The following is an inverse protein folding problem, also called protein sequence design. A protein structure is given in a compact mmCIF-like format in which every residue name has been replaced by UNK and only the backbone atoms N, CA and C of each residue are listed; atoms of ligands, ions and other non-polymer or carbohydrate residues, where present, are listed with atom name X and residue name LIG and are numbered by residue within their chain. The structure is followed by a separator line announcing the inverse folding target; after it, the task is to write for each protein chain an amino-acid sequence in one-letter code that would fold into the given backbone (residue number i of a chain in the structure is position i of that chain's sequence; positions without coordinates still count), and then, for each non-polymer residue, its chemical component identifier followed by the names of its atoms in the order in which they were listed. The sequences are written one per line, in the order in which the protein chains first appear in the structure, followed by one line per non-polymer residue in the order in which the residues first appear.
data_IF_583083850708
#
_entry.id   IF_583083850708
#
_cell.length_a   1.000
_cell.length_b   1.000
_cell.length_c   1.000
_cell.angle_alpha   90.00
_cell.angle_beta   90.00
_cell.angle_gamma   90.00
#
_symmetry.space_group_name_H-M   'P 1'
#
loop_
_entity.id
_entity.type
_entity.pdbx_description
1 polymer ?
#
# COMPACT_ATOMS: atom_id res chain seq x y z
N UNK A 1 -3.60 -20.83 6.05
CA UNK A 1 -2.64 -19.97 5.66
C UNK A 1 -2.38 -18.76 6.87
N UNK A 2 -2.95 -17.46 7.36
CA UNK A 2 -2.88 -16.90 8.72
C UNK A 2 -2.73 -17.50 10.14
N UNK A 3 -3.34 -18.43 10.41
CA UNK A 3 -3.25 -18.88 11.26
C UNK A 3 -2.35 -20.17 11.80
N UNK A 4 -2.01 -20.92 10.46
CA UNK A 4 -0.81 -21.42 10.59
C UNK A 4 0.48 -20.48 10.46
N UNK A 5 0.50 -19.41 10.05
CA UNK A 5 1.42 -18.50 10.35
C UNK A 5 1.90 -18.36 11.78
N UNK A 6 0.53 -17.82 12.33
CA UNK A 6 0.54 -17.39 13.47
C UNK A 6 1.24 -18.61 14.53
N UNK A 7 0.81 -19.36 14.10
CA UNK A 7 1.32 -20.93 15.35
C UNK A 7 2.81 -21.39 14.94
N UNK A 8 2.95 -21.18 13.59
CA UNK A 8 4.82 -21.10 13.49
C UNK A 8 5.18 -19.74 14.32
N UNK A 9 4.67 -18.95 13.79
CA UNK A 9 5.73 -17.40 14.58
C UNK A 9 5.98 -18.08 15.84
N UNK A 10 5.30 -18.36 16.76
CA UNK A 10 5.09 -18.63 18.57
C UNK A 10 6.66 -19.51 18.70
N UNK A 11 6.59 -19.94 17.76
CA UNK A 11 7.96 -21.53 17.98
C UNK A 11 9.37 -20.32 17.74
N UNK A 12 9.15 -19.46 16.97
CA UNK A 12 10.48 -19.14 16.44
C UNK A 12 10.77 -17.99 17.61
N UNK A 13 12.10 -18.04 16.92
CA UNK A 13 13.24 -16.86 18.15
C UNK A 13 13.59 -15.29 17.11
N UNK A 14 13.47 -14.47 18.10
CA UNK A 14 13.92 -13.11 17.27
C UNK A 14 14.71 -13.25 17.16
N UNK A 15 15.35 -12.38 15.39
CA UNK A 15 16.61 -12.46 15.63
C UNK A 15 17.23 -11.09 16.28
N UNK A 16 18.23 -11.64 16.55
CA UNK A 16 19.25 -10.18 17.28
C UNK A 16 20.93 -9.83 17.03
N UNK A 17 20.99 -10.32 15.19
CA UNK A 17 22.15 -10.06 14.65
C UNK A 17 22.32 -8.88 13.76
N UNK A 18 21.46 -8.00 13.62
CA UNK A 18 21.30 -6.89 13.22
C UNK A 18 22.07 -5.59 13.91
N UNK A 19 22.93 -4.57 13.40
CA UNK A 19 23.26 -3.39 14.54
C UNK A 19 22.60 -2.28 14.92
N UNK A 20 21.26 -2.96 15.28
CA UNK A 20 20.39 -1.76 15.93
C UNK A 20 20.17 -2.17 17.37
N UNK A 21 19.89 -1.25 18.43
CA UNK A 21 19.19 -1.60 19.44
C UNK A 21 17.57 -1.07 19.51
N UNK A 22 17.04 -1.74 20.38
CA UNK A 22 15.79 -1.24 20.55
C UNK A 22 15.37 -2.32 21.84
N UNK A 23 14.27 -1.59 22.69
CA UNK A 23 13.71 -2.18 23.33
C UNK A 23 12.73 -3.44 23.06
N UNK A 24 12.61 -4.85 23.72
CA UNK A 24 11.79 -5.64 23.64
C UNK A 24 10.56 -5.37 23.18
N UNK A 25 10.33 -5.82 21.77
CA UNK A 25 9.16 -5.55 21.19
C UNK A 25 7.79 -6.54 21.81
N UNK A 26 6.36 -5.79 22.84
CA UNK A 26 5.32 -6.79 23.16
C UNK A 26 4.54 -6.57 21.83
N UNK A 27 4.62 -7.30 21.09
CA UNK A 27 3.58 -7.92 20.05
C UNK A 27 2.45 -8.28 20.22
N UNK A 28 1.86 -8.75 21.44
CA UNK A 28 0.65 -8.90 21.54
C UNK A 28 0.15 -7.13 22.62
N UNK A 29 0.66 -6.31 22.65
CA UNK A 29 0.34 -4.81 22.95
C UNK A 29 -0.03 -3.82 21.63
N UNK A 30 0.22 -4.65 20.33
CA UNK A 30 0.00 -3.81 19.40
C UNK A 30 -1.19 -3.83 18.43
N UNK A 31 -1.62 -3.16 17.97
CA UNK A 31 -2.88 -3.11 17.31
C UNK A 31 -2.09 -2.61 16.02
N UNK A 32 -2.75 -4.09 15.32
CA UNK A 32 -2.82 -4.86 13.86
C UNK A 32 -3.45 -3.87 12.50
N UNK A 33 -4.59 -3.51 13.14
CA UNK A 33 -5.41 -2.88 12.01
C UNK A 33 -5.99 -1.46 13.07
N UNK A 34 -6.00 -0.29 12.05
CA UNK A 34 -6.69 1.07 12.22
C UNK A 34 -7.69 1.07 10.99
N UNK A 35 -9.06 1.34 11.13
CA UNK A 35 -9.46 1.61 9.95
C UNK A 35 -9.31 3.35 9.61
N UNK A 36 -8.54 3.56 9.02
CA UNK A 36 -9.10 5.00 8.90
C UNK A 36 -10.33 6.12 9.26
N UNK A 37 -10.22 7.22 10.10
CA UNK A 37 -11.43 7.90 10.28
C UNK A 37 -11.86 8.61 8.94
N UNK A 38 -13.06 8.60 8.16
CA UNK A 38 -14.02 9.06 7.06
C UNK A 38 -13.59 10.38 7.42
N UNK A 39 -12.74 10.52 6.33
CA UNK A 39 -12.37 12.17 6.20
C UNK A 39 -13.29 13.00 5.68
N UNK A 40 -13.34 14.27 6.34
CA UNK A 40 -14.54 15.20 5.55
C UNK A 40 -14.13 15.47 4.45
N UNK A 41 -15.61 14.98 3.70
CA UNK A 41 -15.44 15.95 2.40
C UNK A 41 -14.79 17.61 2.18
N UNK A 42 -13.61 18.08 1.00
CA UNK A 42 -12.88 19.31 1.51
C UNK A 42 -13.72 19.94 0.00
N UNK A 43 -13.87 21.37 0.04
CA UNK A 43 -14.43 21.85 -1.01
C UNK A 43 -13.54 22.32 -1.77
N UNK A 44 -12.29 22.86 -1.66
CA UNK A 44 -10.97 22.90 -2.07
C UNK A 44 -9.88 22.13 -1.64
N UNK A 45 -8.78 22.97 -2.80
CA UNK A 45 -7.44 22.38 -1.98
C UNK A 45 -6.84 23.57 -1.02
N UNK A 46 -7.54 23.78 -0.76
CA UNK A 46 -6.75 25.23 0.00
C UNK A 46 -7.17 24.81 1.27
N UNK A 47 -8.28 24.16 1.44
CA UNK A 47 -8.54 23.52 2.90
C UNK A 47 -7.97 21.71 3.20
N UNK A 48 -6.56 22.03 2.73
CA UNK A 48 -5.67 20.81 2.72
C UNK A 48 -4.46 21.46 3.49
N UNK A 49 -4.42 20.58 5.02
CA UNK A 49 -3.06 21.19 5.61
C UNK A 49 -1.82 21.51 5.46
N UNK A 50 -1.25 22.43 4.81
CA UNK A 50 0.11 22.99 4.56
C UNK A 50 1.15 21.53 4.25
N UNK A 51 1.24 21.33 5.36
CA UNK A 51 2.15 19.64 5.76
C UNK A 51 1.75 18.94 4.81
N UNK A 52 0.46 18.28 4.07
CA UNK A 52 0.53 17.52 3.42
C UNK A 52 0.55 17.61 1.91
N UNK A 53 -0.25 19.01 1.43
CA UNK A 53 0.49 19.69 0.18
C UNK A 53 2.27 19.52 0.02
N UNK A 54 3.15 20.04 1.05
CA UNK A 54 4.33 19.81 0.87
C UNK A 54 4.93 18.33 1.56
N UNK A 55 4.33 17.59 1.61
CA UNK A 55 4.81 16.06 1.50
C UNK A 55 4.84 15.61 0.27
N UNK A 56 3.53 15.82 -0.36
CA UNK A 56 3.31 15.55 -1.90
C UNK A 56 3.97 16.35 -2.87
N UNK A 57 3.99 17.39 -2.45
CA UNK A 57 5.35 18.28 -3.58
C UNK A 57 6.70 17.53 -3.59
N UNK A 58 7.28 17.22 -2.82
CA UNK A 58 8.64 16.61 -2.22
C UNK A 58 8.11 15.13 -2.83
N UNK A 59 7.63 14.35 -2.78
CA UNK A 59 6.85 13.09 -2.88
C UNK A 59 7.19 13.12 -5.06
N UNK A 60 7.07 14.18 -5.41
CA UNK A 60 6.71 14.77 -6.88
C UNK A 60 5.35 13.66 -7.42
N UNK A 61 3.98 14.22 -6.42
CA UNK A 61 2.80 14.14 -6.76
C UNK A 61 2.40 14.78 -7.45
N UNK A 62 1.46 14.69 -8.66
CA UNK A 62 0.94 16.21 -9.15
C UNK A 62 -0.28 16.50 -8.03
N UNK A 63 -0.48 18.19 -8.14
CA UNK A 63 -1.39 18.95 -7.19
C UNK A 63 -2.72 18.19 -7.69
N UNK A 64 -2.74 17.72 -8.63
CA UNK A 64 -4.26 17.22 -8.76
C UNK A 64 -4.74 15.52 -8.38
N UNK A 65 -3.54 15.36 -8.38
CA UNK A 65 -3.62 13.81 -7.70
C UNK A 65 -3.93 13.92 -6.07
N UNK A 66 -3.16 15.28 -5.67
CA UNK A 66 -3.49 15.44 -3.82
C UNK A 66 -4.70 15.58 -3.86
N UNK A 67 -5.35 16.56 -4.46
CA UNK A 67 -6.80 17.37 -4.70
C UNK A 67 -8.07 15.84 -4.29
N UNK A 68 -7.69 15.03 -5.39
CA UNK A 68 -8.29 13.84 -5.51
C UNK A 68 -7.68 12.88 -4.23
N UNK A 69 -6.88 12.79 -3.69
CA UNK A 69 -6.22 11.84 -2.31
C UNK A 69 -7.15 12.31 -1.23
N UNK A 70 -7.31 13.50 -1.19
CA UNK A 70 -7.44 14.15 -0.20
C UNK A 70 -9.27 14.68 -0.35
N UNK A 71 -9.53 14.17 -0.97
CA UNK A 71 -11.34 14.37 -1.00
C UNK A 71 -12.10 15.78 -1.68
N UNK A 72 -11.26 16.22 -2.35
CA UNK A 72 -11.45 17.75 -3.13
C UNK A 72 -12.18 17.26 -4.25
N UNK A 73 -13.72 17.55 -4.46
CA UNK A 73 -14.41 17.28 -5.79
C UNK A 73 -13.67 18.14 -7.01
N UNK A 74 -13.42 17.32 -7.96
CA UNK A 74 -12.88 17.91 -9.16
C UNK A 74 -14.60 18.90 -9.45
N UNK A 75 -13.89 20.42 -10.32
CA UNK A 75 -14.54 21.13 -10.74
C UNK A 75 -15.11 20.78 -11.91
N UNK A 76 -16.28 20.71 -12.42
CA UNK A 76 -16.84 20.48 -13.43
C UNK A 76 -16.32 20.91 -14.57
N UNK A 77 -15.76 20.29 -15.67
CA UNK A 77 -15.26 20.80 -16.86
C UNK A 77 -13.54 20.40 -17.11
N UNK A 78 -13.09 20.61 -16.18
CA UNK A 78 -11.46 20.75 -15.98
C UNK A 78 -11.16 19.53 -17.19
N UNK A 79 -9.56 20.86 -17.57
CA UNK A 79 -8.54 20.40 -18.63
C UNK A 79 -8.26 19.45 -18.16
N UNK A 80 -7.86 18.26 -19.38
CA UNK A 80 -6.59 17.10 -19.35
C UNK A 80 -4.97 17.37 -19.52
N UNK A 81 -4.67 17.89 -18.81
CA UNK A 81 -3.44 18.33 -18.42
C UNK A 81 -2.75 16.81 -19.42
N UNK A 82 -1.29 17.18 -19.87
CA UNK A 82 -0.83 15.45 -20.28
C UNK A 82 0.56 15.24 -19.93
N UNK A 83 0.88 15.60 -18.74
CA UNK A 83 2.64 15.64 -18.26
C UNK A 83 2.10 14.59 -17.08
N UNK A 84 2.56 13.72 -17.51
CA UNK A 84 2.83 12.16 -16.97
C UNK A 84 1.54 11.62 -15.91
N UNK A 85 0.95 10.61 -16.91
CA UNK A 85 -0.10 9.21 -16.29
C UNK A 85 0.37 8.66 -15.14
N UNK A 86 0.66 8.36 -13.75
CA UNK A 86 1.09 8.08 -13.13
C UNK A 86 0.03 7.69 -12.43
N UNK A 87 -0.66 6.84 -12.36
CA UNK A 87 -1.59 5.53 -11.54
C UNK A 87 -1.12 5.18 -10.27
N UNK A 88 -2.05 6.42 -9.10
CA UNK A 88 -1.74 6.02 -7.86
C UNK A 88 -2.31 5.05 -7.12
N UNK A 89 -2.29 4.66 -5.97
CA UNK A 89 -3.00 4.05 -4.98
C UNK A 89 -2.14 4.27 -3.88
N UNK A 90 -3.06 5.29 -2.86
CA UNK A 90 -2.49 5.70 -1.83
C UNK A 90 -3.24 5.16 -0.40
N UNK A 91 -2.40 4.28 0.31
CA UNK A 91 -2.91 4.00 1.52
C UNK A 91 -2.47 4.70 2.50
N UNK A 92 -4.24 4.95 3.17
CA UNK A 92 -3.93 5.60 4.80
C UNK A 92 -4.05 5.09 5.60
N UNK A 93 -3.26 4.33 6.65
CA UNK A 93 -3.13 4.01 8.07
C UNK A 93 -3.10 2.31 7.03
N UNK A 94 -4.36 0.91 7.62
CA UNK A 94 -4.81 -0.01 6.99
C UNK A 94 -5.34 -0.29 5.75
N UNK A 95 -5.68 0.61 5.44
CA UNK A 95 -6.63 0.77 4.04
C UNK A 95 -6.27 2.01 2.59
N UNK A 96 -6.59 1.17 1.43
CA UNK A 96 -6.54 1.81 0.36
C UNK A 96 -7.67 2.83 0.26
N UNK A 97 -7.08 4.46 -0.26
CA UNK A 97 -8.51 5.41 0.16
C UNK A 97 -8.61 5.92 -1.22
N UNK A 98 -7.89 5.54 -2.54
CA UNK A 98 -8.21 5.44 -4.00
C UNK A 98 -7.22 5.12 -4.95
N UNK A 99 -7.57 4.61 -6.02
CA UNK A 99 -6.56 4.57 -6.92
C UNK A 99 -7.25 4.71 -8.18
N UNK A 100 -6.29 6.23 -8.74
CA UNK A 100 -6.12 6.63 -10.24
C UNK A 100 -6.57 5.79 -11.42
N UNK A 101 -6.83 6.24 -12.44
CA UNK A 101 -6.95 5.60 -14.08
C UNK A 101 -7.08 4.25 -13.57
N UNK A 102 -8.03 3.92 -13.28
CA UNK A 102 -8.43 2.16 -12.78
C UNK A 102 -9.16 1.76 -14.18
N UNK A 103 -9.60 2.98 -15.47
CA UNK A 103 -10.34 2.56 -16.86
C UNK A 103 -9.54 2.54 -17.65
N UNK A 104 -8.25 2.87 -17.67
CA UNK A 104 -7.03 2.75 -18.60
C UNK A 104 -6.89 1.69 -18.29
N UNK A 105 -5.91 1.37 -16.82
CA UNK A 105 -5.71 0.12 -16.34
C UNK A 105 -6.38 -1.13 -16.83
N UNK A 106 -7.73 -1.13 -16.69
CA UNK A 106 -8.63 -1.84 -17.13
C UNK A 106 -8.91 -2.17 -18.38
N UNK A 107 -8.34 -1.37 -19.32
CA UNK A 107 -8.33 -1.22 -20.55
C UNK A 107 -7.68 -1.96 -21.51
N UNK A 108 -6.25 -1.77 -20.48
CA UNK A 108 -5.24 -2.57 -20.94
C UNK A 108 -4.94 -4.16 -20.54
N UNK A 109 -6.18 -4.41 -19.74
CA UNK A 109 -6.00 -5.61 -18.71
C UNK A 109 -4.84 -5.99 -17.72
N UNK A 110 -4.28 -4.65 -17.28
CA UNK A 110 -3.72 -5.06 -15.91
C UNK A 110 -4.90 -4.42 -14.57
N UNK A 111 -4.56 -5.03 -13.77
CA UNK A 111 -5.26 -5.17 -12.39
C UNK A 111 -4.37 -4.51 -10.79
N UNK A 112 -4.74 -3.26 -10.89
CA UNK A 112 -4.03 -2.88 -9.87
C UNK A 112 -4.85 -2.33 -8.61
N UNK A 113 -4.50 -2.35 -7.57
CA UNK A 113 -5.79 -2.55 -6.62
C UNK A 113 -5.34 -3.36 -5.37
N UNK A 114 -5.98 -2.46 -4.23
CA UNK A 114 -5.35 -3.27 -2.65
C UNK A 114 -5.39 -4.79 -2.79
N UNK A 115 -4.75 -5.39 -2.21
CA UNK A 115 -4.33 -6.78 -2.15
C UNK A 115 -5.82 -7.36 -1.32
N UNK A 116 -6.33 -6.66 -0.43
CA UNK A 116 -7.36 -7.04 0.55
C UNK A 116 -8.72 -7.01 -0.40
N UNK A 117 -8.70 -6.21 -1.78
CA UNK A 117 -9.69 -6.36 -2.45
C UNK A 117 -9.46 -7.60 -3.92
N UNK A 118 -7.96 -7.71 -4.05
CA UNK A 118 -8.03 -8.76 -4.62
C UNK A 118 -7.92 -10.03 -4.87
N UNK A 119 -7.84 -10.68 -2.89
CA UNK A 119 -8.50 -11.60 -2.34
C UNK A 119 -10.01 -11.74 -2.53
N UNK A 120 -10.82 -10.67 -2.41
CA UNK A 120 -12.03 -11.05 -2.28
C UNK A 120 -12.47 -10.85 -4.21
N UNK A 121 -11.71 -9.95 -5.35
CA UNK A 121 -12.45 -10.20 -6.76
C UNK A 121 -11.82 -11.26 -7.42
N UNK A 122 -10.15 -11.50 -6.82
CA UNK A 122 -9.24 -12.31 -7.62
C UNK A 122 -9.08 -13.36 -6.53
N UNK A 123 -9.91 -14.38 -6.26
CA UNK A 123 -8.84 -15.36 -5.10
C UNK A 123 -7.85 -16.47 -5.71
N UNK A 124 -8.69 -16.91 -7.27
CA UNK A 124 -7.35 -17.95 -7.61
C UNK A 124 -6.28 -17.67 -7.93
N UNK A 125 -5.91 -16.19 -8.55
CA UNK A 125 -4.99 -15.62 -8.59
C UNK A 125 -4.07 -15.35 -7.50
N UNK A 126 -4.35 -14.84 -6.67
CA UNK A 126 -3.87 -14.42 -5.18
C UNK A 126 -3.67 -15.54 -4.66
N UNK A 127 -4.17 -17.05 -4.42
CA UNK A 127 -3.74 -18.09 -4.11
C UNK A 127 -3.06 -19.10 -4.61
N UNK A 128 -2.87 -18.97 -6.14
CA UNK A 128 -1.89 -19.45 -6.99
C UNK A 128 -0.57 -18.65 -6.24
N UNK A 129 -0.42 -17.67 -6.34
CA UNK A 129 0.75 -16.75 -5.90
C UNK A 129 1.53 -16.51 -4.74
N UNK A 130 0.82 -16.16 -3.58
CA UNK A 130 0.73 -16.03 -2.55
C UNK A 130 1.65 -16.87 -2.05
N UNK A 131 2.70 -16.22 -1.39
CA UNK A 131 3.88 -16.99 -0.53
C UNK A 131 4.78 -18.16 -1.15
N UNK A 132 4.68 -17.77 -3.01
CA UNK A 132 5.50 -18.73 -3.61
C UNK A 132 7.18 -18.17 -3.16
N UNK A 133 7.10 -17.16 -3.22
CA UNK A 133 8.63 -16.68 -3.49
C UNK A 133 8.60 -16.21 -1.99
N UNK A 134 7.96 -15.62 -0.77
CA UNK A 134 8.04 -15.06 0.21
C UNK A 134 7.36 -16.08 0.65
N UNK A 135 7.80 -17.56 1.83
CA UNK A 135 6.52 -18.16 1.85
C UNK A 135 6.30 -18.05 3.32
N UNK A 136 5.23 -18.98 4.28
CA UNK A 136 4.76 -18.22 5.95
C UNK A 136 6.25 -19.20 6.88
N UNK A 137 6.69 -19.58 6.33
CA UNK A 137 8.12 -20.44 6.85
C UNK A 137 9.54 -18.81 6.87
N UNK A 138 9.52 -18.05 5.77
CA UNK A 138 11.13 -17.55 5.56
C UNK A 138 11.65 -17.16 6.66
N UNK A 139 11.45 -16.14 7.48
CA UNK A 139 11.94 -15.70 8.37
C UNK A 139 10.90 -14.82 9.09
N UNK A 140 11.41 -15.13 10.54
CA UNK A 140 10.87 -14.15 11.90
C UNK A 140 9.47 -13.43 11.56
N UNK A 141 10.30 -11.98 10.99
CA UNK A 141 9.13 -10.72 10.64
C UNK A 141 8.16 -11.00 9.62
N UNK A 142 8.52 -12.14 8.57
CA UNK A 142 7.99 -12.86 7.05
C UNK A 142 6.87 -13.32 7.43
N UNK A 143 6.88 -14.28 8.43
CA UNK A 143 6.11 -14.95 9.46
C UNK A 143 5.12 -14.71 10.47
N UNK A 144 5.16 -13.51 10.77
CA UNK A 144 4.81 -12.07 11.66
C UNK A 144 3.71 -11.42 10.36
N UNK A 145 4.27 -11.14 9.56
CA UNK A 145 3.61 -10.14 7.88
C UNK A 145 2.40 -10.99 7.76
N UNK A 146 3.10 -12.32 7.37
CA UNK A 146 1.96 -13.53 7.15
C UNK A 146 0.49 -13.48 7.74
N UNK A 147 0.79 -13.91 9.28
CA UNK A 147 -0.09 -13.99 10.24
C UNK A 147 -1.04 -12.40 10.36
N UNK A 148 -0.73 -11.34 9.67
CA UNK A 148 -1.38 -10.12 10.43
C UNK A 148 -0.85 -8.68 9.17
N UNK A 149 -0.85 -9.20 7.98
CA UNK A 149 -1.17 -7.97 7.17
C UNK A 149 -2.03 -7.70 6.94
N UNK A 150 -2.55 -6.40 7.08
CA UNK A 150 -3.92 -5.83 6.92
C UNK A 150 -4.36 -5.42 5.14
N UNK A 151 -3.72 -5.00 4.48
CA UNK A 151 -3.27 -4.50 3.24
C UNK A 151 -1.96 -4.15 2.77
N UNK A 152 -1.91 -3.60 1.59
CA UNK A 152 -0.97 -3.15 0.70
C UNK A 152 -0.77 -3.99 -1.00
N UNK A 153 -0.62 -3.46 -1.76
CA UNK A 153 -0.96 -3.76 -3.64
C UNK A 153 -1.00 -4.88 -4.02
N UNK A 154 -2.05 -4.99 -4.88
CA UNK A 154 -2.14 -5.99 -5.90
C UNK A 154 -2.03 -5.88 -7.68
N UNK A 155 -1.07 -6.12 -8.37
CA UNK A 155 -0.80 -5.77 -9.78
C UNK A 155 -0.75 -7.51 -10.42
N UNK A 156 -1.30 -7.27 -11.93
CA UNK A 156 -1.28 -8.23 -12.35
C UNK A 156 -1.31 -7.57 -13.84
N UNK A 157 -0.46 -7.99 -14.33
CA UNK A 157 -0.13 -7.70 -16.13
C UNK A 157 -0.25 -9.07 -16.84
N UNK A 158 -1.00 -8.90 -17.61
CA UNK A 158 -1.24 -10.20 -18.50
C UNK A 158 -0.02 -10.62 -19.55
N UNK A 159 -0.10 -11.52 -20.03
CA UNK A 159 0.88 -11.65 -21.26
C UNK A 159 0.83 -10.50 -22.15
N UNK A 160 2.30 -10.10 -22.80
CA UNK A 160 2.40 -9.25 -23.68
C UNK A 160 2.14 -7.80 -23.64
N UNK A 161 1.60 -7.51 -22.56
CA UNK A 161 1.13 -6.46 -21.96
C UNK A 161 2.73 -5.46 -21.64
N UNK A 162 2.72 -4.23 -21.87
CA UNK A 162 3.38 -3.26 -21.41
C UNK A 162 2.48 -2.42 -20.94
N UNK A 163 2.43 -2.28 -19.26
CA UNK A 163 1.44 -1.49 -18.66
C UNK A 163 1.94 -0.15 -19.37
N UNK A 164 0.59 0.83 -19.75
CA UNK A 164 0.45 1.89 -20.57
C UNK A 164 1.42 2.81 -19.39
N UNK A 165 1.59 2.82 -18.31
CA UNK A 165 1.42 4.17 -17.35
C UNK A 165 2.48 3.29 -16.07
N UNK A 166 3.13 4.12 -15.23
CA UNK A 166 3.92 3.73 -14.33
C UNK A 166 3.11 3.61 -12.74
N UNK A 167 2.96 2.52 -12.45
CA UNK A 167 1.97 2.05 -10.88
C UNK A 167 3.11 2.83 -9.92
N UNK A 168 2.43 3.53 -8.86
CA UNK A 168 2.98 4.02 -7.80
C UNK A 168 2.26 3.74 -6.41
N UNK A 169 2.66 3.12 -5.31
CA UNK A 169 1.63 3.25 -3.95
C UNK A 169 2.29 4.25 -3.05
N UNK A 170 1.67 4.86 -2.44
CA UNK A 170 2.09 5.95 -1.18
C UNK A 170 1.28 5.26 0.27
N UNK A 171 2.29 5.01 0.89
CA UNK A 171 1.55 4.24 2.37
C UNK A 171 2.26 6.05 3.36
N UNK A 172 0.57 6.23 4.04
CA UNK A 172 0.80 7.30 4.96
C UNK A 172 0.41 7.04 6.55
N UNK A 173 1.18 7.37 6.99
CA UNK A 173 0.56 6.49 8.46
C UNK A 173 0.22 8.00 9.44
N UNK A 174 -0.98 7.62 9.89
CA UNK A 174 -1.45 8.97 10.19
C UNK A 174 -1.90 8.90 11.75
N UNK A 175 -2.76 7.40 12.08
CA UNK A 175 -2.96 6.97 14.02
C UNK A 175 -1.63 6.32 14.11
N UNK A 176 -1.76 6.76 15.76
CA UNK A 176 -1.07 6.70 16.92
C UNK A 176 -1.13 5.12 17.33
N UNK A 177 0.23 4.20 17.75
CA UNK A 177 0.58 2.72 18.21
C UNK A 177 0.14 2.02 16.94
N UNK A 178 -0.30 1.97 16.19
CA UNK A 178 -0.40 1.01 15.00
C UNK A 178 0.75 0.58 14.30
N UNK A 179 1.13 -0.71 14.00
CA UNK A 179 1.50 -1.33 13.17
C UNK A 179 1.11 -1.66 12.02
N UNK A 180 2.12 -0.97 10.66
CA UNK A 180 2.08 -0.81 9.54
C UNK A 180 2.60 -2.79 8.96
N UNK A 181 1.42 -3.54 8.56
CA UNK A 181 2.19 -4.73 8.11
C UNK A 181 1.49 -4.53 6.56
N UNK A 182 2.19 -4.46 5.46
CA UNK A 182 2.17 -4.40 4.36
C UNK A 182 2.44 -5.77 3.48
N UNK A 183 1.59 -6.07 2.34
CA UNK A 183 1.50 -7.04 1.70
C UNK A 183 1.93 -6.65 -0.21
N UNK A 184 2.69 -6.90 -0.61
CA UNK A 184 2.93 -6.31 -2.09
C UNK A 184 2.77 -7.75 -2.81
N UNK A 185 1.95 -7.80 -3.98
CA UNK A 185 2.23 -8.98 -4.99
C UNK A 185 1.79 -8.48 -6.26
N UNK A 186 2.88 -8.30 -6.79
CA UNK A 186 3.12 -8.34 -8.23
C UNK A 186 2.98 -9.60 -9.20
N UNK A 187 2.28 -9.99 -10.37
CA UNK A 187 2.40 -10.96 -11.02
C UNK A 187 2.57 -10.27 -12.32
N UNK A 188 3.81 -10.20 -13.04
CA UNK A 188 4.49 -10.12 -14.50
C UNK A 188 3.97 -11.06 -15.25
N UNK A 189 3.05 -11.51 -16.11
CA UNK A 189 2.92 -12.34 -17.16
C UNK A 189 3.63 -12.55 -18.04
N UNK A 190 3.69 -13.87 -19.05
CA UNK A 190 5.26 -13.49 -19.83
C UNK A 190 5.49 -12.97 -20.78
N UNK A 191 6.61 -11.94 -21.26
CA UNK A 191 6.49 -11.20 -21.99
C UNK A 191 5.39 -9.64 -21.83
N UNK A 192 5.12 -9.13 -20.61
CA UNK A 192 4.69 -8.33 -19.87
C UNK A 192 6.03 -7.39 -19.73
N UNK A 193 5.22 -5.80 -19.44
CA UNK A 193 6.60 -4.86 -18.78
C UNK A 193 5.34 -4.26 -18.41
N UNK A 194 5.88 -3.86 -16.49
CA UNK A 194 5.43 -3.19 -15.36
C UNK A 194 6.57 -2.05 -14.32
N UNK A 195 6.53 -1.01 -14.50
CA UNK A 195 7.06 -0.22 -13.39
C UNK A 195 6.27 0.34 -12.35
N UNK A 196 6.82 -0.16 -11.24
CA UNK A 196 6.28 -0.35 -9.66
C UNK A 196 7.22 0.24 -8.96
N UNK A 197 6.67 1.41 -8.24
CA UNK A 197 7.29 2.56 -7.30
C UNK A 197 6.34 2.28 -5.86
N UNK A 198 7.38 2.28 -4.62
CA UNK A 198 6.63 1.97 -3.80
C UNK A 198 7.33 3.41 -2.39
N UNK A 199 6.34 3.63 -2.00
CA UNK A 199 7.18 4.80 -0.84
C UNK A 199 6.11 4.44 0.20
N UNK A 200 7.30 4.50 1.77
CA UNK A 200 6.74 4.82 2.81
C UNK A 200 7.12 6.41 3.43
N UNK A 201 6.00 7.11 3.63
CA UNK A 201 6.27 8.46 4.49
C UNK A 201 5.35 7.95 6.00
N UNK A 202 6.73 8.47 7.12
CA UNK A 202 6.08 8.50 8.16
C UNK A 202 6.32 10.09 9.03
N UNK A 203 5.45 10.45 9.35
CA UNK A 203 6.27 11.47 10.24
C UNK A 203 6.85 10.85 11.52
N UNK A 204 8.01 11.74 11.97
CA UNK A 204 8.76 11.76 12.75
C UNK A 204 7.87 12.02 14.22
N UNK A 205 7.78 10.65 14.78
CA UNK A 205 7.19 10.90 16.47
C UNK A 205 8.16 10.27 17.40
N UNK A 206 7.06 11.08 18.70
CA UNK A 206 8.04 10.49 20.35
C UNK A 206 8.06 9.19 20.46
N UNK A 207 6.99 8.02 19.63
CA UNK A 207 6.91 6.66 20.36
C UNK A 207 7.04 6.19 18.83
N UNK A 208 8.09 4.84 19.09
CA UNK A 208 7.90 3.74 18.27
C UNK A 208 7.12 3.10 18.04
N UNK A 209 7.14 2.88 16.60
CA UNK A 209 6.17 2.33 15.51
C UNK A 209 7.18 1.34 14.51
N UNK A 210 6.30 0.01 14.66
CA UNK A 210 6.47 -1.13 13.75
C UNK A 210 6.17 -0.85 12.36
N UNK A 211 7.26 -1.08 11.08
CA UNK A 211 6.54 -0.96 9.78
C UNK A 211 7.43 -1.91 9.40
#
# INVERSE_FOLDING_TARGET
WRLEAYRRWLTMTEPTWARVDYPKIDYQDIYYYAAPKPKKTLSSIDEIDPEILKTYEKLGIPLREVAILEGVEPPPGGEQTPNRKIAVDAVFDSVSVATTFQKELKAAGVIFMPISEAIREHPELVQKYLGTVVPTSDNYFATLNSAVFSDGSFVYVPPGVRCPMELSTYFRINERNTGQFERTLIIADKGSYVSYLEGCTAPQRDENQLH
#
